data_IF_179665261010
#
_entry.id   IF_179665261010
#
_cell.length_a   1.000
_cell.length_b   1.000
_cell.length_c   1.000
_cell.angle_alpha   90.00
_cell.angle_beta   90.00
_cell.angle_gamma   90.00
#
_symmetry.space_group_name_H-M   'P 1'
#
loop_
_entity.id
_entity.type
_entity.pdbx_description
1 polymer ?
#
# COMPACT_ATOMS: atom_id res chain seq x y z
N UNK A 1 22.43 -7.82 -20.46
CA UNK A 1 23.50 -7.70 -19.01
C UNK A 1 23.48 -8.93 -18.70
N UNK A 2 24.72 -9.15 -17.65
CA UNK A 2 24.54 -10.78 -17.47
C UNK A 2 25.86 -10.63 -16.05
N UNK A 3 25.63 -10.78 -15.13
CA UNK A 3 26.10 -11.02 -13.56
C UNK A 3 27.39 -12.29 -13.91
N UNK A 4 28.42 -11.38 -13.70
CA UNK A 4 29.57 -12.20 -13.79
C UNK A 4 30.00 -13.20 -12.76
N UNK A 5 30.07 -14.36 -13.19
CA UNK A 5 30.20 -15.92 -12.37
C UNK A 5 31.83 -16.01 -12.12
N UNK A 6 32.60 -15.29 -11.09
CA UNK A 6 33.93 -16.07 -10.85
C UNK A 6 33.88 -17.61 -9.87
N UNK A 7 34.23 -18.34 -10.43
CA UNK A 7 34.47 -19.93 -9.54
C UNK A 7 35.37 -20.30 -8.73
N UNK A 8 35.44 -20.10 -7.85
CA UNK A 8 36.64 -20.76 -6.75
C UNK A 8 37.07 -22.12 -7.51
N UNK A 9 38.28 -22.42 -7.97
CA UNK A 9 38.92 -23.44 -8.83
C UNK A 9 38.10 -24.98 -8.44
N UNK A 10 37.58 -25.38 -9.28
CA UNK A 10 36.82 -26.85 -9.22
C UNK A 10 37.98 -27.69 -8.16
N UNK A 11 37.46 -27.74 -7.00
CA UNK A 11 38.19 -29.05 -6.54
C UNK A 11 37.23 -30.05 -6.79
N UNK A 12 36.95 -30.64 -7.84
CA UNK A 12 36.44 -31.83 -7.74
C UNK A 12 36.60 -33.19 -6.34
N UNK A 13 36.48 -32.62 -5.41
CA UNK A 13 36.88 -33.22 -4.01
C UNK A 13 35.06 -34.49 -4.82
N UNK A 14 35.87 -35.97 -5.08
CA UNK A 14 34.28 -36.78 -5.45
C UNK A 14 34.20 -37.27 -3.55
N UNK A 15 33.31 -36.34 -2.93
CA UNK A 15 32.87 -36.67 -1.63
C UNK A 15 32.06 -38.09 -2.25
N UNK A 16 32.16 -39.69 -1.51
CA UNK A 16 31.89 -40.56 -1.97
C UNK A 16 29.96 -40.84 -1.98
N UNK A 17 29.14 -40.39 -3.55
CA UNK A 17 28.08 -40.22 -4.12
C UNK A 17 27.37 -39.22 -4.68
N UNK A 18 27.74 -38.80 -5.73
CA UNK A 18 26.41 -38.03 -6.77
C UNK A 18 26.23 -36.52 -6.81
N UNK A 19 27.15 -35.83 -5.91
CA UNK A 19 26.98 -34.55 -5.25
C UNK A 19 27.77 -33.82 -6.27
N UNK A 20 27.50 -33.34 -6.96
CA UNK A 20 28.06 -31.91 -7.92
C UNK A 20 27.93 -30.46 -6.98
N UNK A 21 29.02 -30.34 -6.27
CA UNK A 21 28.75 -28.96 -5.44
C UNK A 21 29.77 -27.34 -6.59
N UNK A 22 29.52 -26.73 -6.48
CA UNK A 22 29.97 -25.49 -7.33
C UNK A 22 29.88 -24.49 -6.13
N UNK A 23 30.50 -23.98 -6.32
CA UNK A 23 31.05 -22.55 -5.27
C UNK A 23 31.85 -21.54 -6.38
N UNK A 24 31.45 -19.89 -5.74
CA UNK A 24 32.23 -19.04 -6.21
C UNK A 24 31.17 -17.71 -5.67
N UNK A 25 31.59 -16.79 -6.20
CA UNK A 25 30.89 -15.11 -6.34
C UNK A 25 30.23 -14.91 -7.34
N UNK A 26 29.87 -13.96 -7.33
CA UNK A 26 28.85 -13.17 -8.60
C UNK A 26 28.87 -11.58 -8.38
N UNK A 27 29.00 -11.54 -9.69
CA UNK A 27 29.28 -9.73 -9.55
C UNK A 27 28.33 -9.07 -10.11
N UNK A 28 27.34 -8.26 -9.84
CA UNK A 28 26.51 -7.64 -10.70
C UNK A 28 27.28 -6.62 -11.21
N UNK A 29 26.78 -6.25 -12.31
CA UNK A 29 26.81 -4.58 -12.99
C UNK A 29 26.11 -3.77 -12.24
N UNK A 30 26.23 -2.46 -13.00
CA UNK A 30 25.43 -1.25 -12.34
C UNK A 30 24.64 -1.25 -12.88
N UNK A 31 23.99 -2.03 -13.29
CA UNK A 31 22.53 -1.91 -13.61
C UNK A 31 21.98 -2.90 -13.32
N UNK A 32 21.30 -3.51 -12.20
CA UNK A 32 20.22 -4.72 -12.35
C UNK A 32 19.32 -4.68 -12.73
N UNK A 33 18.99 -5.72 -13.27
CA UNK A 33 17.18 -5.89 -13.83
C UNK A 33 16.29 -6.13 -12.78
N UNK A 34 15.09 -5.55 -12.59
CA UNK A 34 14.30 -6.04 -12.05
C UNK A 34 13.47 -7.51 -12.22
N UNK A 35 13.62 -7.96 -11.81
CA UNK A 35 12.99 -9.21 -11.32
C UNK A 35 14.42 -10.49 -11.79
N UNK A 36 15.52 -9.56 -11.67
CA UNK A 36 16.56 -10.64 -11.27
C UNK A 36 17.64 -10.64 -12.41
N UNK A 37 18.78 -11.10 -11.99
CA UNK A 37 19.60 -11.65 -13.07
C UNK A 37 20.01 -12.58 -13.59
N UNK A 38 20.55 -12.98 -14.44
CA UNK A 38 20.45 -14.48 -15.37
C UNK A 38 21.70 -15.00 -14.33
N UNK A 39 21.41 -16.39 -14.06
CA UNK A 39 22.33 -17.22 -13.50
C UNK A 39 22.65 -18.20 -14.12
N UNK A 40 22.08 -18.08 -15.65
CA UNK A 40 22.20 -19.15 -16.79
C UNK A 40 23.45 -19.98 -16.38
N UNK A 41 24.59 -19.27 -16.75
CA UNK A 41 26.11 -19.60 -16.32
C UNK A 41 26.32 -20.89 -15.09
N UNK A 42 25.96 -20.55 -14.02
CA UNK A 42 25.69 -21.82 -12.62
C UNK A 42 24.67 -22.90 -13.35
N UNK A 43 23.52 -22.76 -13.64
CA UNK A 43 23.00 -23.71 -13.93
C UNK A 43 23.00 -24.81 -15.20
N UNK A 44 24.12 -23.93 -16.19
CA UNK A 44 24.82 -25.35 -17.14
C UNK A 44 25.39 -25.76 -16.66
N UNK A 45 26.29 -25.67 -15.57
CA UNK A 45 27.23 -26.40 -15.22
C UNK A 45 26.66 -28.17 -14.57
N UNK A 46 25.54 -27.48 -14.55
CA UNK A 46 24.40 -29.10 -13.92
C UNK A 46 23.22 -29.64 -15.21
N UNK A 47 24.25 -29.30 -16.23
CA UNK A 47 23.07 -30.09 -17.78
C UNK A 47 23.36 -31.52 -17.16
N UNK A 48 22.33 -32.24 -16.93
CA UNK A 48 22.12 -33.59 -16.86
C UNK A 48 21.80 -34.30 -15.13
N UNK A 49 21.57 -32.98 -14.44
CA UNK A 49 20.88 -33.19 -13.25
C UNK A 49 19.57 -33.51 -13.81
N UNK A 50 18.80 -34.54 -12.63
CA UNK A 50 16.80 -34.27 -12.74
C UNK A 50 16.38 -33.04 -12.60
N UNK A 51 15.77 -32.40 -12.81
CA UNK A 51 14.80 -31.32 -13.12
C UNK A 51 14.31 -31.61 -11.61
N UNK A 52 14.85 -30.60 -10.91
CA UNK A 52 14.04 -31.17 -9.36
C UNK A 52 15.25 -30.71 -8.53
N UNK A 53 16.63 -30.42 -8.53
CA UNK A 53 17.40 -31.01 -7.53
C UNK A 53 18.39 -30.05 -7.66
N UNK A 54 18.71 -28.78 -8.42
CA UNK A 54 19.54 -27.79 -8.38
C UNK A 54 19.01 -27.36 -7.09
N UNK A 55 19.86 -26.51 -6.31
CA UNK A 55 20.03 -25.54 -5.44
C UNK A 55 21.14 -24.52 -5.13
N UNK A 56 20.54 -23.30 -5.30
CA UNK A 56 21.72 -22.64 -4.98
C UNK A 56 21.23 -21.45 -4.10
N UNK A 57 21.94 -21.33 -3.25
CA UNK A 57 22.22 -20.62 -1.94
C UNK A 57 23.27 -19.43 -1.87
N UNK A 58 23.13 -18.50 -1.86
CA UNK A 58 24.18 -17.51 -1.54
C UNK A 58 23.85 -16.64 -0.34
N UNK A 59 25.04 -16.38 0.47
CA UNK A 59 25.52 -15.47 1.65
C UNK A 59 24.96 -14.61 1.60
N UNK A 60 24.31 -13.85 2.44
CA UNK A 60 24.18 -12.07 3.03
C UNK A 60 24.85 -11.71 2.22
N UNK A 61 24.91 -10.62 2.09
CA UNK A 61 26.38 -9.32 1.72
C UNK A 61 26.02 -8.06 1.87
N UNK A 62 26.41 -7.22 2.70
CA UNK A 62 26.39 -5.98 2.58
C UNK A 62 24.66 -5.23 3.09
N UNK A 63 24.19 -6.37 3.87
CA UNK A 63 22.58 -6.33 4.38
C UNK A 63 22.27 -6.74 3.21
N UNK A 64 22.03 -7.43 1.88
CA UNK A 64 21.68 -7.57 1.12
C UNK A 64 21.49 -9.06 1.28
N UNK A 65 20.31 -9.86 0.51
CA UNK A 65 19.56 -11.01 0.83
C UNK A 65 19.34 -11.81 -0.76
N UNK A 66 19.91 -12.44 -0.95
CA UNK A 66 20.00 -12.83 -2.57
C UNK A 66 19.20 -14.34 -2.87
N UNK A 67 17.80 -14.61 -3.53
CA UNK A 67 16.92 -15.57 -3.39
C UNK A 67 17.29 -16.11 -4.83
N UNK A 68 17.41 -17.26 -4.98
CA UNK A 68 17.23 -18.17 -6.54
C UNK A 68 15.63 -18.23 -6.88
N UNK A 69 15.60 -17.50 -8.07
CA UNK A 69 14.05 -17.95 -8.91
C UNK A 69 14.59 -18.53 -9.41
N UNK A 70 14.00 -20.24 -9.21
CA UNK A 70 14.18 -21.45 -10.11
C UNK A 70 13.57 -21.43 -11.14
N UNK A 71 12.03 -20.92 -11.15
CA UNK A 71 11.66 -20.85 -12.49
C UNK A 71 12.20 -20.01 -13.38
N UNK A 72 12.52 -18.49 -13.16
CA UNK A 72 12.88 -17.79 -14.07
C UNK A 72 15.04 -18.44 -14.75
N UNK A 73 15.19 -18.96 -13.72
CA UNK A 73 16.98 -19.07 -13.75
C UNK A 73 17.20 -17.65 -13.25
N UNK A 74 16.94 -16.93 -12.55
CA UNK A 74 17.94 -15.67 -11.86
C UNK A 74 17.92 -15.97 -10.67
N UNK A 75 18.94 -14.90 -10.17
CA UNK A 75 19.10 -14.32 -9.09
C UNK A 75 18.51 -12.85 -8.71
N UNK A 76 17.57 -12.77 -7.79
CA UNK A 76 17.13 -11.89 -7.46
C UNK A 76 17.73 -11.00 -5.87
N UNK A 77 17.45 -9.86 -5.76
CA UNK A 77 18.48 -9.08 -4.60
C UNK A 77 17.47 -8.67 -4.23
N UNK A 78 17.07 -8.45 -2.33
CA UNK A 78 16.59 -7.95 -1.93
C UNK A 78 17.37 -7.10 -1.39
N UNK A 79 17.20 -5.39 -0.84
CA UNK A 79 17.57 -4.94 0.03
C UNK A 79 17.58 -5.14 1.52
N UNK A 80 18.07 -4.26 2.45
CA UNK A 80 17.45 -4.17 4.08
C UNK A 80 15.83 -3.55 3.54
N UNK A 81 14.82 -4.21 4.82
CA UNK A 81 13.57 -3.41 4.40
C UNK A 81 13.77 -2.16 4.73
N UNK A 82 12.70 -1.56 3.98
CA UNK A 82 13.04 -0.22 3.88
C UNK A 82 11.76 0.44 5.44
N UNK A 83 11.72 1.96 5.65
CA UNK A 83 10.76 2.19 6.51
C UNK A 83 9.21 1.81 6.22
N UNK A 84 8.98 1.39 7.24
CA UNK A 84 7.31 0.90 7.38
C UNK A 84 6.75 1.63 6.89
N UNK A 85 6.39 3.29 7.18
CA UNK A 85 5.87 4.12 6.81
C UNK A 85 7.21 5.45 6.27
N UNK A 86 6.47 5.95 5.29
CA UNK A 86 7.84 6.82 4.43
C UNK A 86 6.55 7.85 3.73
N UNK A 87 7.37 9.41 4.57
CA UNK A 87 7.22 10.27 3.67
C UNK A 87 8.32 11.12 2.53
N UNK A 88 7.96 11.64 1.37
CA UNK A 88 8.79 12.32 0.50
C UNK A 88 8.09 12.78 -0.34
N UNK A 89 8.97 14.39 -0.85
CA UNK A 89 8.70 15.17 -1.71
C UNK A 89 9.06 14.66 -3.08
N UNK A 90 7.61 14.38 -3.88
CA UNK A 90 7.82 14.09 -5.32
C UNK A 90 8.44 15.19 -6.21
N UNK A 91 8.91 15.13 -7.54
CA UNK A 91 8.73 16.10 -8.35
C UNK A 91 7.12 15.17 -9.69
N UNK A 92 6.23 15.65 -9.53
CA UNK A 92 5.14 15.37 -10.41
C UNK A 92 5.16 16.49 -11.64
N UNK A 93 6.34 17.17 -12.56
CA UNK A 93 6.27 18.15 -13.33
C UNK A 93 5.95 17.05 -14.73
N UNK A 94 6.21 15.91 -15.18
CA UNK A 94 5.67 14.98 -15.54
C UNK A 94 4.44 14.76 -15.90
N UNK A 95 3.61 15.22 -15.19
CA UNK A 95 2.19 14.46 -15.00
C UNK A 95 2.30 13.02 -14.18
N UNK A 96 3.44 12.21 -14.23
CA UNK A 96 3.89 11.13 -13.83
C UNK A 96 5.00 11.12 -12.94
N UNK A 97 4.93 10.49 -11.68
CA UNK A 97 5.82 10.29 -11.10
C UNK A 97 5.95 8.64 -10.36
N UNK A 98 7.30 8.54 -9.63
CA UNK A 98 7.45 7.36 -9.20
C UNK A 98 7.51 7.25 -7.46
N UNK A 99 7.36 6.22 -6.54
CA UNK A 99 7.57 6.21 -5.00
C UNK A 99 9.36 5.87 -5.13
N UNK A 100 10.24 6.46 -4.21
CA UNK A 100 11.50 5.80 -3.96
C UNK A 100 11.30 3.90 -3.30
N UNK A 101 9.91 3.79 -2.71
CA UNK A 101 9.84 2.60 -2.17
C UNK A 101 8.41 2.50 -2.56
N UNK A 102 8.24 0.59 -3.03
CA UNK A 102 7.31 -0.21 -3.44
C UNK A 102 6.10 0.48 -2.13
N UNK A 103 4.99 0.98 -2.41
CA UNK A 103 3.48 0.98 -1.49
C UNK A 103 2.87 0.03 -1.79
N UNK A 104 2.33 0.19 -0.21
CA UNK A 104 1.02 -1.06 0.23
C UNK A 104 0.02 -0.61 0.20
N UNK A 105 -0.22 0.92 0.79
CA UNK A 105 -1.48 1.83 1.05
C UNK A 105 -0.64 3.21 1.39
N UNK A 106 -1.61 4.17 0.73
CA UNK A 106 -1.33 5.38 0.59
C UNK A 106 -2.06 5.89 1.65
N UNK A 107 -1.33 6.83 2.56
CA UNK A 107 -2.30 7.60 3.38
C UNK A 107 -2.60 9.29 3.25
N UNK A 108 -1.79 9.66 2.42
CA UNK A 108 -2.22 10.91 1.76
C UNK A 108 -1.20 11.14 0.87
N UNK A 109 -1.56 12.06 -0.10
CA UNK A 109 -1.21 12.86 -1.15
C UNK A 109 -1.45 14.58 -1.12
N UNK A 110 -0.71 15.70 -1.09
CA UNK A 110 -1.37 16.76 -1.44
C UNK A 110 0.62 17.42 -1.61
N UNK A 111 -0.43 18.85 -1.88
CA UNK A 111 0.32 19.77 -3.00
C UNK A 111 0.23 20.78 -2.09
N UNK A 112 1.44 22.05 -2.40
CA UNK A 112 1.37 23.41 -1.22
C UNK A 112 0.15 23.72 -1.30
N UNK A 113 -1.31 23.67 -1.74
CA UNK A 113 -2.31 23.75 -1.98
C UNK A 113 -3.64 23.13 -2.32
N UNK A 114 -3.70 21.81 -2.16
CA UNK A 114 -4.27 20.71 -2.50
C UNK A 114 -4.16 19.51 -2.49
N UNK A 115 -5.22 19.21 -1.33
CA UNK A 115 -5.40 17.77 -1.35
C UNK A 115 -5.33 16.94 -2.20
N UNK A 116 -4.94 15.66 -2.48
CA UNK A 116 -5.25 15.04 -4.31
C UNK A 116 -6.36 13.70 -3.34
N UNK A 117 -7.46 13.41 -3.83
CA UNK A 117 -7.93 12.31 -3.56
C UNK A 117 -7.14 11.35 -4.32
N UNK A 118 -7.20 9.90 -3.90
CA UNK A 118 -6.73 8.81 -4.57
C UNK A 118 -7.87 7.79 -5.24
N UNK A 119 -7.56 7.57 -6.89
CA UNK A 119 -8.27 6.73 -7.50
C UNK A 119 -7.45 5.93 -7.37
N UNK A 120 -8.26 4.54 -8.55
CA UNK A 120 -6.90 3.10 -8.85
C UNK A 120 -6.47 3.72 -9.97
N UNK A 121 -5.09 3.59 -9.87
CA UNK A 121 -4.06 3.22 -10.74
C UNK A 121 -4.90 2.84 -12.96
N UNK A 122 -5.80 2.42 -12.95
CA UNK A 122 -6.33 1.76 -13.93
C UNK A 122 -6.93 3.25 -14.78
N UNK A 123 -7.28 4.35 -13.82
CA UNK A 123 -8.32 5.55 -14.01
C UNK A 123 -7.48 6.23 -14.71
N UNK A 124 -8.68 6.83 -15.35
CA UNK A 124 -7.65 8.79 -15.71
C UNK A 124 -7.87 9.86 -14.71
N UNK A 125 -6.95 10.36 -13.79
CA UNK A 125 -7.54 11.31 -13.07
C UNK A 125 -7.95 12.65 -13.68
N UNK A 126 -9.33 13.18 -13.11
CA UNK A 126 -9.50 14.88 -12.70
C UNK A 126 -8.73 15.42 -12.17
N UNK A 127 -8.95 16.79 -11.85
CA UNK A 127 -8.44 17.84 -11.06
C UNK A 127 -8.60 17.44 -10.13
N UNK A 128 -7.60 17.28 -9.06
CA UNK A 128 -8.10 17.52 -7.27
C UNK A 128 -7.28 16.02 -7.37
N UNK A 129 -7.46 14.75 -8.07
CA UNK A 129 -6.66 13.78 -8.06
C UNK A 129 -5.90 12.82 -8.23
N UNK A 130 -5.59 11.91 -7.67
CA UNK A 130 -4.17 10.98 -8.19
C UNK A 130 -4.48 9.61 -8.63
N UNK A 131 -4.41 9.34 -9.50
CA UNK A 131 -4.26 7.64 -10.09
C UNK A 131 -2.65 7.26 -9.17
N UNK A 132 -3.20 5.84 -8.68
CA UNK A 132 -2.24 5.49 -7.87
C UNK A 132 -2.10 3.65 -8.32
N UNK A 133 -1.33 3.45 -9.31
CA UNK A 133 -0.59 2.32 -9.70
C UNK A 133 0.31 1.46 -8.87
N UNK A 134 -0.31 0.60 -7.57
CA UNK A 134 0.44 0.14 -6.69
C UNK A 134 0.86 -0.98 -7.13
N UNK A 135 1.44 -1.41 -7.81
CA UNK A 135 1.42 -2.88 -8.82
C UNK A 135 0.38 -3.61 -8.72
N UNK A 136 -0.81 -3.18 -8.84
CA UNK A 136 -2.11 -4.42 -9.54
C UNK A 136 -2.24 -4.01 -11.59
N UNK A 137 -2.39 -5.22 -11.79
CA UNK A 137 -2.41 -5.40 -13.28
C UNK A 137 -3.50 -6.55 -12.76
N UNK A 138 -4.86 -6.50 -13.11
CA UNK A 138 -5.94 -7.03 -13.32
C UNK A 138 -6.48 -7.59 -12.43
N UNK A 139 -6.20 -6.95 -10.81
CA UNK A 139 -6.82 -7.31 -9.67
C UNK A 139 -5.41 -7.96 -8.74
N UNK A 140 -4.16 -8.75 -9.52
CA UNK A 140 -2.76 -9.17 -9.44
C UNK A 140 -2.29 -8.18 -8.29
N UNK A 141 -1.70 -7.86 -7.33
CA UNK A 141 -0.66 -6.80 -6.54
C UNK A 141 0.66 -8.13 -6.59
N UNK A 142 1.49 -7.17 -7.16
CA UNK A 142 2.68 -7.58 -7.84
C UNK A 142 3.52 -6.83 -6.67
N UNK A 143 4.46 -7.32 -5.55
CA UNK A 143 5.50 -7.60 -4.91
C UNK A 143 6.34 -6.73 -5.63
N UNK A 144 7.22 -5.76 -4.70
CA UNK A 144 8.50 -5.04 -5.24
C UNK A 144 8.12 -3.95 -6.47
N UNK A 145 7.02 -3.88 -7.16
CA UNK A 145 7.08 -2.90 -8.19
C UNK A 145 7.06 -1.44 -7.64
N UNK A 146 7.48 -1.15 -8.10
CA UNK A 146 7.69 1.00 -8.04
C UNK A 146 5.87 1.62 -8.07
N UNK A 147 5.32 1.82 -7.08
CA UNK A 147 4.56 2.65 -7.55
C UNK A 147 4.34 3.80 -8.63
N UNK A 148 3.59 3.97 -9.54
CA UNK A 148 3.34 4.79 -10.36
C UNK A 148 2.13 6.10 -9.51
N UNK A 149 2.40 7.41 -9.61
CA UNK A 149 1.69 8.30 -9.51
C UNK A 149 1.03 8.82 -10.59
N UNK A 150 -0.05 8.91 -11.32
CA UNK A 150 -0.80 9.88 -12.24
C UNK A 150 -1.37 11.03 -12.13
N UNK A 151 -0.85 12.27 -12.92
CA UNK A 151 -1.58 13.68 -12.31
C UNK A 151 -2.54 14.06 -13.60
N UNK A 152 -3.27 14.91 -12.87
CA UNK A 152 -4.39 15.28 -14.44
C UNK A 152 -3.19 16.13 -15.07
N UNK A 153 -3.61 16.39 -16.19
CA UNK A 153 -2.49 17.55 -17.04
C UNK A 153 -2.64 19.11 -16.36
N UNK A 154 -1.28 19.46 -16.15
CA UNK A 154 -1.00 20.86 -15.84
C UNK A 154 -1.29 20.72 -14.28
N UNK A 155 -1.53 19.91 -13.47
CA UNK A 155 -1.31 19.94 -12.01
C UNK A 155 -0.01 18.98 -11.35
N UNK A 156 0.80 18.40 -12.24
CA UNK A 156 1.79 17.88 -12.10
C UNK A 156 3.15 18.89 -11.93
N UNK A 157 3.03 20.07 -11.77
CA UNK A 157 3.76 21.16 -12.04
C UNK A 157 4.15 21.67 -10.99
N UNK A 158 4.04 21.11 -9.87
CA UNK A 158 4.52 21.32 -8.23
C UNK A 158 5.07 20.10 -7.83
N UNK A 159 5.77 20.12 -6.76
CA UNK A 159 6.27 19.44 -5.54
C UNK A 159 5.18 18.71 -4.98
N UNK A 160 4.75 17.33 -4.79
CA UNK A 160 3.60 16.74 -4.10
C UNK A 160 4.24 15.75 -2.71
N UNK A 161 3.67 16.53 -2.23
CA UNK A 161 4.23 15.26 -0.52
C UNK A 161 3.52 14.03 -0.62
N UNK A 162 3.81 12.56 -0.68
CA UNK A 162 3.70 11.55 -0.31
C UNK A 162 3.32 11.01 1.14
N UNK A 163 2.27 10.26 1.98
CA UNK A 163 2.93 9.53 2.61
C UNK A 163 2.04 8.27 2.62
N UNK A 164 3.34 7.35 2.73
CA UNK A 164 2.68 5.79 2.63
C UNK A 164 3.09 4.84 3.33
N UNK A 165 2.69 3.51 3.59
CA UNK A 165 2.77 2.42 4.06
C UNK A 165 3.37 1.99 2.95
N UNK A 166 4.90 1.44 3.20
CA UNK A 166 5.58 0.36 2.41
C UNK A 166 5.21 -1.12 1.87
N UNK A 167 5.62 -1.79 0.76
CA UNK A 167 5.45 -3.29 1.03
C UNK A 167 6.37 -3.82 1.97
N UNK A 168 7.19 -3.61 2.78
CA UNK A 168 8.14 -4.27 4.19
C UNK A 168 6.74 -4.68 5.41
N UNK A 169 5.82 -3.81 5.53
CA UNK A 169 4.92 -4.16 6.23
C UNK A 169 4.09 -5.39 5.32
N UNK A 170 4.38 -7.01 5.86
CA UNK A 170 3.70 -7.98 5.42
C UNK A 170 2.39 -7.73 5.56
N UNK A 171 2.05 -7.70 6.95
CA UNK A 171 0.15 -8.05 7.08
C UNK A 171 -0.28 -6.74 6.39
N UNK A 172 0.56 -5.77 5.72
CA UNK A 172 -0.91 -4.72 5.09
C UNK A 172 -0.37 -5.15 3.67
N UNK A 173 0.60 -5.69 3.19
CA UNK A 173 0.70 -6.45 1.83
C UNK A 173 0.00 -7.58 1.35
N UNK A 174 -0.07 -8.67 2.39
CA UNK A 174 -0.74 -9.45 2.60
C UNK A 174 -2.30 -9.75 2.48
N UNK A 175 -3.04 -8.42 3.06
CA UNK A 175 -4.23 -8.56 3.31
C UNK A 175 -4.96 -7.18 2.55
N UNK A 176 -4.34 -6.19 1.52
CA UNK A 176 -4.41 -4.64 1.04
C UNK A 176 -5.39 -5.90 -0.32
N UNK A 177 -6.33 -5.49 -0.59
CA UNK A 177 -7.58 -5.98 -1.85
C UNK A 177 -7.48 -4.52 -2.68
N UNK A 178 -7.35 -4.83 -4.31
CA UNK A 178 -7.79 -4.08 -4.87
C UNK A 178 -8.95 -4.75 -6.24
N UNK A 179 -10.52 -4.10 -6.05
CA UNK A 179 -11.30 -4.70 -6.95
C UNK A 179 -11.70 -3.76 -7.78
N UNK A 180 -12.37 -4.24 -8.70
CA UNK A 180 -12.90 -4.02 -9.98
C UNK A 180 -14.34 -4.61 -9.86
N UNK A 181 -15.86 -4.21 -9.36
CA UNK A 181 -17.02 -4.51 -8.61
C UNK A 181 -17.88 -4.51 -10.19
N UNK A 182 -18.15 -5.12 -11.03
CA UNK A 182 -19.64 -4.80 -12.00
C UNK A 182 -20.47 -5.85 -11.44
N UNK A 183 -21.47 -5.22 -12.00
CA UNK A 183 -23.11 -6.02 -12.29
C UNK A 183 -22.73 -7.51 -12.39
N UNK A 184 -23.22 -8.36 -11.66
CA UNK A 184 -23.24 -9.67 -12.04
C UNK A 184 -22.10 -10.36 -12.08
N UNK A 185 -21.15 -9.66 -11.47
CA UNK A 185 -19.34 -10.53 -11.54
C UNK A 185 -18.96 -10.72 -9.86
N UNK A 186 -18.34 -11.50 -9.63
CA UNK A 186 -17.85 -11.56 -8.40
C UNK A 186 -16.22 -11.83 -8.41
N UNK A 187 -15.66 -11.01 -7.92
CA UNK A 187 -14.38 -10.67 -7.45
C UNK A 187 -13.81 -10.45 -6.12
N UNK A 188 -12.86 -11.16 -5.65
CA UNK A 188 -12.36 -11.00 -4.52
C UNK A 188 -13.52 -11.50 -3.64
N UNK A 189 -14.24 -13.03 -3.65
CA UNK A 189 -15.54 -13.22 -2.55
C UNK A 189 -16.76 -11.85 -2.37
N UNK A 190 -16.39 -10.53 -2.78
CA UNK A 190 -17.18 -9.84 -2.43
C UNK A 190 -18.85 -10.54 -3.04
N UNK A 191 -20.04 -9.98 -2.15
CA UNK A 191 -21.23 -10.81 -2.72
C UNK A 191 -21.17 -9.97 -4.71
N UNK A 192 -22.28 -10.28 -5.32
CA UNK A 192 -22.35 -9.59 -6.73
C UNK A 192 -22.97 -8.85 -6.72
N UNK A 193 -22.55 -7.13 -7.28
CA UNK A 193 -23.16 -6.28 -7.47
C UNK A 193 -24.37 -5.89 -7.72
N UNK A 194 -25.86 -5.94 -7.23
CA UNK A 194 -26.59 -5.53 -7.88
C UNK A 194 -27.20 -4.10 -7.71
N UNK A 195 -26.83 -3.64 -8.64
CA UNK A 195 -27.09 -2.00 -9.04
C UNK A 195 -28.06 -1.93 -9.24
N UNK A 196 -29.40 -0.89 -8.47
CA UNK A 196 -30.80 -1.00 -9.11
C UNK A 196 -31.20 0.19 -9.19
N UNK A 197 -31.76 0.43 -10.17
CA UNK A 197 -31.77 1.86 -10.79
C UNK A 197 -33.11 2.71 -9.71
N UNK A 198 -32.78 3.93 -9.05
CA UNK A 198 -33.25 4.93 -8.35
C UNK A 198 -33.30 4.00 -6.91
N UNK A 199 -32.62 3.42 -6.43
CA UNK A 199 -32.59 2.62 -5.06
C UNK A 199 -30.95 3.43 -4.49
N UNK A 200 -30.89 3.30 -3.42
CA UNK A 200 -29.75 3.12 -3.01
C UNK A 200 -28.85 1.87 -3.17
N UNK A 201 -27.82 1.68 -3.27
CA UNK A 201 -26.53 0.78 -3.68
C UNK A 201 -26.46 0.55 -2.64
N UNK A 202 -26.26 -0.97 -1.77
CA UNK A 202 -25.56 -1.67 -1.13
C UNK A 202 -24.15 -2.35 -1.50
N UNK A 203 -23.26 -2.27 -0.85
CA UNK A 203 -22.19 -3.33 -1.49
C UNK A 203 -21.20 -4.18 0.14
N UNK A 204 -21.70 -5.60 0.35
CA UNK A 204 -21.16 -6.34 0.93
C UNK A 204 -19.65 -7.00 0.86
N UNK A 205 -18.70 -6.26 1.17
CA UNK A 205 -17.44 -6.71 0.68
C UNK A 205 -16.97 -8.19 1.23
N UNK A 206 -18.15 -9.05 1.80
CA UNK A 206 -17.84 -10.36 1.75
C UNK A 206 -17.03 -10.70 3.25
N UNK A 207 -16.11 -9.44 3.41
CA UNK A 207 -15.24 -9.46 4.60
C UNK A 207 -15.30 -8.12 5.43
N UNK A 208 -14.53 -8.05 6.71
CA UNK A 208 -14.52 -7.18 7.52
C UNK A 208 -13.45 -6.31 6.67
N UNK A 209 -13.40 -5.12 6.35
CA UNK A 209 -11.74 -3.72 6.42
C UNK A 209 -11.59 -3.18 7.45
N UNK A 210 -10.21 -3.13 7.61
CA UNK A 210 -9.34 -2.34 9.25
C UNK A 210 -9.08 -1.33 8.22
N UNK A 211 -9.26 -0.90 6.50
CA UNK A 211 -8.76 0.49 6.26
C UNK A 211 -9.20 0.69 4.63
N UNK A 212 -10.02 1.74 4.10
CA UNK A 212 -10.15 1.78 2.53
C UNK A 212 -9.92 2.81 2.75
N UNK A 213 -8.84 2.74 1.07
CA UNK A 213 -7.89 3.61 0.91
C UNK A 213 -8.90 4.35 -0.28
N UNK A 214 -9.23 4.00 -0.87
CA UNK A 214 -10.32 4.72 -2.25
C UNK A 214 -11.70 4.12 -2.41
N UNK A 215 -12.50 4.49 -2.69
CA UNK A 215 -13.31 4.51 -3.52
C UNK A 215 -14.04 5.23 -4.57
N UNK A 216 -13.94 4.27 -5.69
CA UNK A 216 -14.49 5.42 -7.00
C UNK A 216 -15.36 4.82 -8.01
N UNK A 217 -16.30 5.08 -8.68
CA UNK A 217 -17.82 5.01 -9.00
C UNK A 217 -17.32 5.88 -10.74
N UNK A 218 -17.01 4.75 -11.57
CA UNK A 218 -16.66 4.91 -13.00
C UNK A 218 -18.49 4.66 -13.48
N UNK A 219 -18.89 5.84 -14.10
CA UNK A 219 -20.56 5.93 -14.73
C UNK A 219 -20.41 6.57 -15.88
N UNK A 220 -20.32 5.15 -16.39
CA UNK A 220 -20.04 5.02 -18.18
C UNK A 220 -18.85 5.86 -18.47
N UNK A 221 -17.89 6.00 -17.94
CA UNK A 221 -16.35 6.90 -18.32
C UNK A 221 -16.36 7.78 -17.71
N UNK A 222 -17.55 8.48 -16.66
CA UNK A 222 -17.68 9.72 -15.64
C UNK A 222 -17.27 9.42 -14.22
N UNK A 223 -15.66 9.51 -14.00
CA UNK A 223 -15.04 8.91 -12.51
C UNK A 223 -15.40 10.02 -11.50
N UNK A 224 -16.61 9.14 -10.32
CA UNK A 224 -16.54 9.77 -9.17
C UNK A 224 -15.90 9.64 -8.44
N UNK A 225 -15.27 9.98 -7.76
CA UNK A 225 -14.65 9.58 -6.30
C UNK A 225 -15.53 10.04 -4.90
N UNK A 226 -15.32 8.71 -4.14
CA UNK A 226 -16.15 8.75 -3.00
C UNK A 226 -15.78 9.80 -1.83
N UNK A 227 -16.49 10.85 -1.18
CA UNK A 227 -15.83 10.49 0.21
C UNK A 227 -16.37 9.08 1.09
N UNK A 228 -15.40 9.25 2.19
CA UNK A 228 -16.31 8.21 3.08
C UNK A 228 -17.22 9.10 4.23
N UNK A 229 -18.53 8.47 4.90
CA UNK A 229 -19.17 8.97 5.51
C UNK A 229 -19.18 7.77 7.02
N UNK A 230 -19.51 8.31 7.83
CA UNK A 230 -20.14 7.47 9.36
C UNK A 230 -20.96 7.09 9.33
N UNK A 231 -21.06 5.48 9.23
CA UNK A 231 -22.53 4.56 9.73
C UNK A 231 -23.64 5.18 10.17
N UNK A 232 -24.85 5.66 9.67
CA UNK A 232 -25.94 6.52 10.19
C UNK A 232 -26.14 8.01 9.40
N UNK A 233 -25.13 8.38 8.76
CA UNK A 233 -25.27 9.09 7.95
C UNK A 233 -25.77 9.29 6.46
N UNK A 234 -26.29 9.76 6.23
CA UNK A 234 -27.11 10.02 5.07
C UNK A 234 -26.04 10.68 3.70
N UNK A 235 -25.78 9.84 2.91
CA UNK A 235 -24.79 9.93 1.60
C UNK A 235 -24.95 10.82 1.15
N UNK A 236 -24.57 11.95 0.37
CA UNK A 236 -25.21 12.99 -0.77
C UNK A 236 -24.35 11.87 -1.94
N UNK A 237 -24.19 12.99 -3.23
CA UNK A 237 -23.53 13.14 -4.39
C UNK A 237 -22.09 12.76 -4.03
N UNK A 238 -21.45 12.00 -4.78
CA UNK A 238 -20.24 11.52 -4.24
C UNK A 238 -19.71 11.14 -2.84
N UNK A 239 -20.47 10.43 -2.00
CA UNK A 239 -20.39 10.05 -0.74
C UNK A 239 -20.75 8.85 -0.73
N UNK A 240 -20.06 8.16 0.34
CA UNK A 240 -20.42 6.51 0.68
C UNK A 240 -20.49 6.35 2.21
N UNK A 241 -21.53 5.65 2.95
CA UNK A 241 -21.22 5.49 4.18
C UNK A 241 -20.50 4.43 4.39
N UNK A 242 -19.68 4.25 5.20
CA UNK A 242 -19.02 2.99 5.43
C UNK A 242 -19.57 2.20 7.08
N UNK A 243 -19.43 1.26 6.86
CA UNK A 243 -20.05 0.63 8.47
C UNK A 243 -19.03 0.01 8.79
N UNK A 244 -17.93 0.18 9.49
CA UNK A 244 -16.67 -0.98 9.92
C UNK A 244 -17.11 -2.04 11.13
N UNK A 245 -18.29 -1.82 11.73
CA UNK A 245 -19.19 -2.10 12.69
C UNK A 245 -19.72 -3.81 12.58
N UNK A 246 -20.17 -3.86 11.34
CA UNK A 246 -20.85 -5.19 10.94
C UNK A 246 -19.52 -5.71 11.09
N UNK A 247 -20.00 -6.86 12.32
CA UNK A 247 -19.59 -8.07 13.44
C UNK A 247 -19.17 -8.68 11.99
N UNK A 248 -19.13 -9.21 10.54
CA UNK A 248 -19.35 -10.38 9.73
C UNK A 248 -18.30 -9.88 8.70
N UNK A 249 -19.20 -8.27 8.34
CA UNK A 249 -18.16 -7.97 6.57
C UNK A 249 -18.97 -6.25 7.09
N UNK A 250 -17.81 -6.02 6.53
CA UNK A 250 -17.76 -4.27 5.68
C UNK A 250 -18.60 -4.42 5.03
N UNK A 251 -19.56 -3.25 5.14
CA UNK A 251 -20.94 -2.97 3.86
C UNK A 251 -20.70 -1.27 3.90
N UNK A 252 -20.87 -1.00 2.79
CA UNK A 252 -20.73 0.48 2.10
C UNK A 252 -22.17 0.75 1.48
N UNK A 253 -22.77 2.19 1.96
CA UNK A 253 -23.79 2.24 0.96
C UNK A 253 -23.95 3.79 0.37
N UNK A 254 -23.76 3.61 -1.15
CA UNK A 254 -24.13 4.64 -2.37
C UNK A 254 -25.35 5.12 -2.13
N UNK A 255 -25.50 6.40 -1.81
CA UNK A 255 -26.41 7.00 -2.10
C UNK A 255 -26.38 7.80 -3.57
N UNK A 256 -26.44 7.15 -4.58
CA UNK A 256 -26.80 7.89 -5.83
C UNK A 256 -28.05 7.25 -6.66
N UNK A 257 -28.86 8.68 -6.39
CA UNK A 257 -30.23 8.20 -7.76
C UNK A 257 -29.67 8.20 -8.66
N UNK A 258 -28.66 6.92 -9.11
CA UNK A 258 -28.99 7.32 -10.98
C UNK A 258 -30.42 6.90 -11.67
N UNK A 259 -30.07 7.45 -12.85
CA UNK A 259 -31.62 6.89 -12.96
C UNK A 259 -31.00 6.08 -14.41
N UNK A 260 -29.83 5.61 -14.03
CA UNK A 260 -29.77 4.71 -15.32
C UNK A 260 -28.69 4.31 -15.10
N UNK A 261 -28.62 2.70 -14.30
CA UNK A 261 -27.67 1.90 -14.10
C UNK A 261 -27.26 0.73 -15.55
N UNK A 262 -26.39 1.52 -15.62
CA UNK A 262 -25.85 1.00 -17.28
C UNK A 262 -25.00 -0.50 -17.05
N UNK A 263 -24.97 -1.64 -17.69
CA UNK A 263 -24.38 -2.89 -17.66
C UNK A 263 -23.04 -2.70 -17.20
N UNK A 264 -22.33 -1.01 -17.77
CA UNK A 264 -20.88 -0.37 -18.16
C UNK A 264 -20.83 -0.30 -16.68
N UNK A 265 -21.10 0.36 -15.91
CA UNK A 265 -21.06 0.88 -14.30
C UNK A 265 -19.98 -0.29 -13.45
N UNK A 266 -18.86 0.50 -12.99
CA UNK A 266 -18.01 0.04 -12.06
C UNK A 266 -17.45 0.22 -11.04
N UNK A 267 -17.47 -0.19 -10.06
CA UNK A 267 -16.89 0.49 -8.67
C UNK A 267 -15.21 -0.10 -8.44
N UNK A 268 -14.28 0.72 -8.22
CA UNK A 268 -13.23 0.19 -7.88
C UNK A 268 -13.02 0.98 -6.16
N UNK A 269 -12.38 -0.36 -5.53
CA UNK A 269 -12.09 0.07 -4.41
C UNK A 269 -10.82 -0.53 -4.11
N UNK A 270 -10.04 0.30 -2.84
CA UNK A 270 -8.65 -0.45 -2.35
C UNK A 270 -9.23 -0.41 -1.12
N UNK A 271 -8.80 -1.41 -0.45
CA UNK A 271 -8.67 -1.78 1.21
C UNK A 271 -7.96 -2.27 1.56
N UNK A 272 -7.46 -2.65 3.07
CA UNK A 272 -7.28 -3.73 3.67
C UNK A 272 -8.12 -4.33 4.07
N UNK A 273 -8.32 -5.68 3.72
CA UNK A 273 -8.81 -6.74 5.22
C UNK A 273 -8.42 -7.36 6.21
N UNK A 274 -9.72 -7.17 7.74
CA UNK A 274 -9.16 -7.65 8.73
C UNK A 274 -8.55 -8.86 8.61
N UNK A 275 -7.60 -9.36 9.40
CA UNK A 275 -7.03 -10.89 8.93
C UNK A 275 -8.14 -11.00 10.39
N UNK A 276 -7.81 -12.83 10.10
CA UNK A 276 -8.23 -13.35 11.54
C UNK A 276 -7.68 -13.19 13.22
N UNK A 277 -6.20 -12.95 12.55
CA UNK A 277 -5.30 -13.05 14.13
C UNK A 277 -3.85 -11.81 13.64
N UNK A 278 -3.33 -11.86 14.49
CA UNK A 278 -1.84 -10.50 14.14
C UNK A 278 -2.13 -8.95 14.66
N UNK A 279 -1.48 -8.53 14.33
CA UNK A 279 -1.43 -7.12 14.35
C UNK A 279 -2.27 -6.59 14.23
N UNK A 280 -2.80 -6.59 12.99
CA UNK A 280 -3.96 -5.86 12.20
C UNK A 280 -5.41 -6.50 12.58
N UNK A 281 -5.61 -7.48 13.00
CA UNK A 281 -6.25 -7.60 14.06
C UNK A 281 -6.65 -7.31 15.21
N UNK A 282 -5.20 -7.28 16.62
CA UNK A 282 -5.40 -7.04 17.71
C UNK A 282 -5.30 -5.80 17.83
N UNK A 283 -4.98 -5.10 16.95
CA UNK A 283 -4.69 -3.28 17.76
C UNK A 283 -5.63 -2.57 16.26
N UNK A 284 -6.54 -3.41 15.87
CA UNK A 284 -7.35 -2.10 15.36
C UNK A 284 -8.67 -1.65 16.32
N UNK A 285 -8.61 -0.36 16.47
CA UNK A 285 -9.51 0.49 16.90
C UNK A 285 -10.72 0.39 15.43
N UNK A 286 -11.78 0.22 16.25
CA UNK A 286 -13.17 0.38 15.03
C UNK A 286 -13.85 1.79 15.47
N UNK A 287 -13.87 3.05 14.62
CA UNK A 287 -14.80 3.67 15.14
C UNK A 287 -14.72 4.90 16.37
N UNK A 288 -13.44 4.93 16.51
CA UNK A 288 -13.31 5.85 17.63
C UNK A 288 -14.13 6.60 17.63
N UNK A 289 -14.27 7.18 18.76
CA UNK A 289 -15.64 8.13 19.10
C UNK A 289 -15.11 9.39 19.64
N UNK A 290 -14.36 10.18 19.15
CA UNK A 290 -13.75 11.49 19.65
C UNK A 290 -14.86 12.61 19.83
N UNK A 291 -14.86 13.00 20.88
CA UNK A 291 -15.22 13.93 20.98
C UNK A 291 -14.33 15.27 21.53
N UNK A 292 -14.28 16.06 20.08
CA UNK A 292 -13.37 17.09 20.51
C UNK A 292 -13.91 18.26 21.85
N UNK A 293 -12.49 18.61 22.79
CA UNK A 293 -12.96 19.34 23.43
C UNK A 293 -12.44 20.68 23.62
N UNK A 294 -11.67 21.34 22.26
CA UNK A 294 -11.44 22.20 22.03
C UNK A 294 -11.03 21.93 19.92
N UNK A 295 -10.28 22.57 19.48
CA UNK A 295 -9.89 22.43 17.61
C UNK A 295 -8.65 21.41 18.14
N UNK A 296 -8.42 20.65 19.35
CA UNK A 296 -7.15 19.47 19.58
C UNK A 296 -7.98 18.33 20.09
N UNK A 297 -8.21 17.22 19.10
CA UNK A 297 -8.61 15.84 19.42
C UNK A 297 -7.37 14.96 19.82
N UNK A 298 -8.14 14.25 20.69
CA UNK A 298 -6.98 13.25 21.15
C UNK A 298 -7.61 11.62 21.03
N UNK A 299 -6.91 10.65 20.81
CA UNK A 299 -7.41 9.55 20.58
C UNK A 299 -7.54 8.97 21.85
N UNK A 300 -8.13 7.64 21.96
CA UNK A 300 -8.80 7.20 23.23
C UNK A 300 -8.30 6.15 23.02
N UNK A 301 -6.73 5.76 23.11
CA UNK A 301 -6.24 4.42 23.75
C UNK A 301 -5.73 4.78 24.88
N UNK A 302 -6.51 4.38 25.90
CA UNK A 302 -6.35 4.63 27.39
C UNK A 302 -5.13 3.69 27.94
N UNK A 303 -4.24 4.20 28.90
CA UNK A 303 -3.26 3.40 29.15
C UNK A 303 -1.88 3.87 28.37
N UNK A 304 -1.01 4.59 28.55
CA UNK A 304 0.31 5.28 28.35
C UNK A 304 0.61 4.23 26.93
N UNK A 305 1.20 4.75 25.98
CA UNK A 305 1.58 4.08 24.67
C UNK A 305 1.15 4.09 23.52
N UNK A 306 1.57 4.40 22.48
CA UNK A 306 2.07 4.12 20.58
C UNK A 306 0.74 5.31 19.89
N UNK A 307 1.69 4.66 18.12
CA UNK A 307 1.64 5.80 17.44
C UNK A 307 0.27 5.22 16.58
N UNK A 308 -0.88 6.08 16.44
CA UNK A 308 -1.54 5.57 15.04
C UNK A 308 -0.63 5.39 13.80
N UNK A 309 -0.61 4.32 12.80
CA UNK A 309 -0.05 3.26 12.15
C UNK A 309 -0.44 3.65 10.74
N UNK A 310 -1.73 3.35 10.71
CA UNK A 310 -2.69 3.80 9.66
C UNK A 310 -4.14 4.26 10.09
N UNK A 311 -4.68 5.21 9.14
CA UNK A 311 -5.74 5.31 9.21
C UNK A 311 -6.90 4.36 8.36
N UNK A 312 -7.80 4.67 8.59
CA UNK A 312 -9.24 3.19 8.36
C UNK A 312 -9.62 4.27 7.06
N UNK A 313 -9.33 5.10 6.85
CA UNK A 313 -9.86 5.98 5.32
C UNK A 313 -8.99 6.53 5.07
N UNK A 314 -8.61 6.82 3.69
CA UNK A 314 -7.96 7.56 2.81
C UNK A 314 -8.44 9.30 2.50
N UNK A 315 -7.72 9.86 2.41
CA UNK A 315 -8.35 11.10 1.98
C UNK A 315 -9.50 12.08 2.31
N UNK A 316 -10.10 11.59 3.45
CA UNK A 316 -11.14 12.10 4.54
C UNK A 316 -11.51 11.23 5.20
N UNK A 317 -11.58 12.05 6.81
CA UNK A 317 -12.38 11.58 7.90
C UNK A 317 -13.87 11.73 8.42
N UNK A 318 -14.64 10.38 8.16
CA UNK A 318 -15.50 10.74 8.72
C UNK A 318 -16.14 11.25 9.97
N UNK A 319 -17.31 12.57 9.73
CA UNK A 319 -18.13 12.52 11.16
C UNK A 319 -19.14 13.48 10.95
N UNK A 320 -20.04 13.56 12.15
CA UNK A 320 -21.62 12.70 12.07
C UNK A 320 -22.45 14.28 11.69
N UNK A 321 -21.16 15.59 11.65
CA UNK A 321 -22.21 16.92 10.98
C UNK A 321 -21.49 17.81 10.32
N UNK A 322 -20.16 17.50 10.23
CA UNK A 322 -19.10 18.29 9.18
C UNK A 322 -18.14 17.41 8.44
N UNK A 323 -18.31 17.52 7.24
CA UNK A 323 -17.62 16.68 6.57
C UNK A 323 -15.72 17.55 6.88
N UNK A 324 -15.01 16.49 7.35
CA UNK A 324 -13.31 16.42 7.45
C UNK A 324 -13.15 15.81 6.25
N UNK A 325 -13.24 17.03 4.90
CA UNK A 325 -12.78 16.71 3.86
C UNK A 325 -11.62 16.05 4.01
N UNK A 326 -10.52 16.87 4.49
CA UNK A 326 -9.02 16.09 3.90
C UNK A 326 -8.02 15.83 4.91
N UNK A 327 -7.13 15.06 5.14
CA UNK A 327 -6.22 15.07 6.27
C UNK A 327 -5.13 15.00 5.57
N UNK A 328 -4.32 16.63 6.09
CA UNK A 328 -3.37 17.29 5.77
C UNK A 328 -2.39 17.33 6.88
N UNK A 329 -0.85 17.52 6.37
CA UNK A 329 0.53 17.30 6.46
C UNK A 329 0.54 18.34 7.76
N UNK A 330 0.97 17.58 8.37
CA UNK A 330 1.96 18.11 10.16
C UNK A 330 2.51 19.64 9.02
N UNK A 331 2.42 20.52 9.96
CA UNK A 331 2.52 22.68 9.40
C UNK A 331 1.89 22.64 8.30
N UNK A 332 1.14 22.13 7.73
CA UNK A 332 0.25 22.89 6.59
C UNK A 332 -0.79 23.92 7.21
N UNK A 333 -0.52 24.95 6.37
CA UNK A 333 -1.59 26.25 7.07
C UNK A 333 -2.87 25.86 6.27
N UNK A 334 -3.51 25.85 7.70
CA UNK A 334 -5.30 25.93 7.90
C UNK A 334 -5.80 26.85 6.82
N UNK A 335 -6.38 26.34 5.39
CA UNK A 335 -7.70 26.78 4.21
C UNK A 335 -8.94 27.07 5.09
N UNK A 336 -9.29 28.54 5.09
CA UNK A 336 -10.26 29.18 5.17
C UNK A 336 -11.92 28.39 4.98
N UNK A 337 -11.97 27.28 4.49
CA UNK A 337 -13.16 26.88 3.70
C UNK A 337 -13.28 25.64 3.74
N UNK A 338 -12.57 24.86 4.21
CA UNK A 338 -12.98 23.57 4.97
C UNK A 338 -12.15 22.72 6.38
N UNK A 339 -12.83 22.45 6.98
CA UNK A 339 -12.14 21.72 8.42
C UNK A 339 -11.09 20.71 7.81
N UNK A 340 -10.03 21.20 7.85
CA UNK A 340 -8.62 20.44 7.55
C UNK A 340 -8.64 19.83 8.74
N UNK A 341 -7.76 17.73 8.84
CA UNK A 341 -7.53 17.57 9.96
C UNK A 341 -6.25 17.99 9.78
N UNK A 342 -5.70 18.42 10.90
CA UNK A 342 -3.85 18.53 10.61
C UNK A 342 -3.17 17.54 12.05
N UNK A 343 -2.41 16.23 11.56
CA UNK A 343 -1.52 16.12 12.33
C UNK A 343 -0.68 16.93 14.04
N UNK A 344 -1.06 17.58 15.00
CA UNK A 344 0.16 18.32 15.32
C UNK A 344 1.42 17.86 15.21
N UNK A 345 2.37 16.41 14.90
CA UNK A 345 3.34 16.32 15.36
C UNK A 345 3.54 14.81 13.90
N UNK A 346 4.40 14.90 13.41
CA UNK A 346 4.78 13.53 12.24
C UNK A 346 4.49 12.43 13.06
N UNK A 347 3.82 11.73 12.39
CA UNK A 347 3.06 10.59 12.84
C UNK A 347 3.97 9.19 13.45
N UNK A 348 5.59 9.90 12.85
CA UNK A 348 6.50 8.74 12.97
C UNK A 348 8.02 9.66 13.27
N UNK A 349 7.71 10.83 14.17
CA UNK A 349 9.01 11.24 14.14
C UNK A 349 9.49 10.15 15.10
N UNK A 350 11.17 9.56 14.66
CA UNK A 350 12.40 8.89 15.21
C UNK A 350 12.76 9.49 16.76
N UNK A 351 12.81 8.28 17.74
CA UNK A 351 13.64 8.15 18.28
C UNK A 351 12.39 8.78 20.22
N UNK A 352 11.81 7.50 20.39
CA UNK A 352 12.04 7.41 21.53
C UNK A 352 11.15 8.25 22.73
N UNK A 353 10.71 9.20 22.12
CA UNK A 353 9.21 9.81 23.16
C UNK A 353 8.39 10.24 22.77
N UNK A 354 7.18 8.77 23.25
CA UNK A 354 5.68 8.65 22.91
C UNK A 354 5.13 10.16 23.48
N UNK A 355 5.08 11.15 22.28
CA UNK A 355 4.28 12.43 22.52
C UNK A 355 2.28 11.68 22.46
N UNK A 356 1.34 12.25 22.92
CA UNK A 356 -0.17 11.89 22.51
C UNK A 356 -0.16 11.90 21.28
N UNK A 357 -0.74 11.06 20.04
CA UNK A 357 -1.21 11.65 18.77
C UNK A 357 -2.62 12.51 19.29
N UNK A 358 -2.39 13.71 18.68
CA UNK A 358 -3.34 14.59 18.83
C UNK A 358 -3.46 15.22 17.27
N UNK A 359 -4.83 15.54 17.07
CA UNK A 359 -4.90 16.00 15.41
C UNK A 359 -5.69 17.51 15.58
N UNK A 360 -5.00 18.39 15.06
CA UNK A 360 -6.12 19.71 15.41
C UNK A 360 -7.01 20.05 14.23
N UNK A 361 -8.39 20.20 14.56
CA UNK A 361 -9.62 20.67 13.59
C UNK A 361 -9.19 21.83 13.10
N UNK A 362 -9.41 22.01 11.80
CA UNK A 362 -9.59 23.34 11.19
C UNK A 362 -10.47 24.46 12.03
N UNK A 363 -10.88 25.73 11.09
CA UNK A 363 -11.98 25.93 11.28
C UNK A 363 -13.18 25.57 11.10
N UNK A 364 -14.38 26.23 11.87
CA UNK A 364 -15.97 25.54 11.55
C UNK A 364 -16.51 24.67 12.24
N UNK A 365 -15.97 23.87 13.07
CA UNK A 365 -16.13 22.54 14.10
C UNK A 365 -16.73 22.83 15.30
N UNK A 366 -17.27 22.38 15.63
CA UNK A 366 -18.18 22.42 17.17
C UNK A 366 -18.25 21.58 17.89
N UNK A 367 -18.06 22.05 19.24
CA UNK A 367 -18.37 20.80 20.17
C UNK A 367 -19.07 19.65 20.05
N UNK A 368 -19.97 20.04 19.60
CA UNK A 368 -20.95 18.71 18.90
C UNK A 368 -20.64 17.53 17.92
N UNK A 369 -19.19 18.34 16.83
CA UNK A 369 -18.69 17.42 16.17
C UNK A 369 -17.53 16.20 16.78
N UNK A 370 -18.31 15.51 16.30
CA UNK A 370 -17.25 13.77 16.30
C UNK A 370 -16.45 13.88 15.03
N UNK A 371 -15.52 12.91 15.79
CA UNK A 371 -14.51 12.31 14.64
C UNK A 371 -14.78 10.96 15.22
N UNK A 372 -14.78 10.00 13.72
CA UNK A 372 -15.23 8.71 13.67
C UNK A 372 -14.44 7.65 13.33
N UNK A 373 -13.03 7.73 13.84
CA UNK A 373 -11.73 7.51 13.19
C UNK A 373 -11.65 5.39 13.21
N UNK A 374 -11.78 5.03 12.50
CA UNK A 374 -10.76 3.80 12.39
C UNK A 374 -9.71 3.79 12.39
N UNK A 375 -8.39 2.99 13.12
CA UNK A 375 -7.21 2.80 12.80
C UNK A 375 -6.80 1.50 13.63
N UNK A 376 -5.46 1.66 13.22
CA UNK A 376 -4.86 0.42 13.90
C UNK A 376 -3.37 1.26 14.72
N UNK A 377 -3.30 0.96 16.39
CA UNK A 377 -2.37 1.19 16.87
C UNK A 377 -1.05 0.52 17.00
N UNK A 378 0.25 0.72 17.42
CA UNK A 378 1.19 0.18 17.86
C UNK A 378 2.17 0.80 18.12
N UNK A 379 3.61 0.32 18.59
CA UNK A 379 4.94 1.06 18.05
C UNK A 379 5.38 0.24 16.29
N UNK A 380 6.16 1.08 15.81
CA UNK A 380 7.02 0.48 14.60
C UNK A 380 7.86 -1.17 15.22
N UNK A 381 8.43 -1.13 16.48
CA UNK A 381 9.15 -1.92 16.59
C UNK A 381 8.33 -3.49 17.16
N UNK A 382 7.24 -2.96 17.16
CA UNK A 382 6.09 -4.30 16.93
C UNK A 382 5.52 -5.36 15.68
N UNK A 383 5.89 -3.93 14.47
CA UNK A 383 5.49 -4.83 13.12
C UNK A 383 6.87 -5.51 13.00
N UNK A 384 6.22 -7.05 12.56
CA UNK A 384 7.16 -8.18 12.77
C UNK A 384 5.59 -8.67 12.08
N UNK A 385 6.43 -10.36 10.53
CA UNK A 385 8.19 -9.59 9.85
C UNK A 385 7.62 -8.48 8.96
N UNK A 386 8.76 -7.91 8.58
CA UNK A 386 9.43 -6.57 8.19
C UNK A 386 9.61 -7.28 7.28
N UNK A 387 9.87 -7.17 6.10
CA UNK A 387 10.10 -8.59 4.94
C UNK A 387 11.15 -6.71 3.95
N UNK A 388 12.34 -7.51 3.49
CA UNK A 388 13.16 -7.12 2.63
C UNK A 388 12.65 -6.92 0.93
N UNK A 389 12.73 -6.14 0.75
CA UNK A 389 11.75 -5.64 -0.68
C UNK A 389 13.06 -5.46 -1.72
N UNK A 390 12.47 -6.27 -3.11
CA UNK A 390 13.87 -6.67 -3.75
C UNK A 390 13.98 -5.21 -4.64
N UNK A 391 15.33 -4.98 -5.08
CA UNK A 391 16.06 -3.44 -5.28
C UNK A 391 15.62 -3.50 -6.66
N UNK A 392 15.26 -1.67 -6.97
CA UNK A 392 14.46 -1.37 -7.86
C UNK A 392 15.28 -1.81 -9.30
N UNK A 393 14.59 -1.60 -10.44
CA UNK A 393 15.20 -1.58 -11.65
C UNK A 393 15.95 -0.81 -11.76
N UNK A 394 17.64 -0.80 -12.12
CA UNK A 394 18.92 0.12 -12.37
C UNK A 394 19.38 0.24 -11.08
N UNK A 395 19.40 0.10 -10.15
CA UNK A 395 20.09 0.17 -9.19
C UNK A 395 21.54 -0.81 -9.17
N UNK A 396 22.54 0.16 -8.59
CA UNK A 396 23.54 -0.28 -9.13
C UNK A 396 24.07 -0.49 -7.75
N UNK A 397 24.33 -2.06 -8.22
CA UNK A 397 25.29 -3.22 -7.53
C UNK A 397 26.05 -3.49 -7.89
N UNK A 398 27.18 -2.96 -8.35
CA UNK A 398 28.59 -2.99 -8.69
C UNK A 398 29.61 -3.56 -7.42
N UNK A 399 29.21 -2.82 -6.31
CA UNK A 399 29.68 -3.28 -4.89
C UNK A 399 29.59 -4.24 -4.01
N UNK A 400 28.73 -4.72 -4.68
CA UNK A 400 27.78 -6.01 -4.19
C UNK A 400 28.50 -7.37 -4.77
N UNK A 401 29.19 -8.36 -3.99
CA UNK A 401 29.69 -9.51 -4.26
C UNK A 401 29.70 -10.37 -3.76
N UNK A 402 28.64 -11.16 -3.15
CA UNK A 402 27.51 -12.55 -2.76
C UNK A 402 28.46 -13.30 -3.22
N UNK A 403 29.08 -14.22 -2.03
CA UNK A 403 29.70 -15.44 -2.36
C UNK A 403 28.12 -16.79 -2.42
N UNK A 404 28.20 -17.55 -3.66
CA UNK A 404 27.05 -19.03 -3.47
C UNK A 404 27.47 -20.18 -3.20
N UNK A 405 26.64 -21.09 -3.40
CA UNK A 405 27.03 -22.24 -3.29
C UNK A 405 25.70 -23.11 -4.44
N UNK A 406 26.11 -23.83 -5.34
CA UNK A 406 25.02 -24.74 -6.23
C UNK A 406 25.32 -25.96 -5.82
N UNK A 407 24.60 -26.68 -5.67
CA UNK A 407 24.18 -28.15 -5.37
C UNK A 407 23.50 -28.65 -6.01
N UNK A 408 24.14 -29.60 -6.77
CA UNK A 408 23.27 -30.83 -8.12
C UNK A 408 23.11 -32.01 -7.59
N UNK A 409 22.46 -32.32 -7.42
CA UNK A 409 21.78 -34.12 -7.11
C UNK A 409 21.67 -35.03 -8.51
N UNK A 410 22.37 -36.10 -8.49
CA UNK A 410 22.82 -37.03 -10.15
C UNK A 410 22.44 -38.22 -9.72
#
# INVERSE_FOLDING_TARGET
MAATLTYDTVRSERISRNLCILTGKVTFDNSYLAGGESISGISNYFKGTVSGELVVNFEQHQGYNFEWDRTNNKVKVFGPAPPIVWEELVDCSSDLAYLAYPAAYIIYVASANTAHKVIHGSLTPAAGQVAVDMGDTAGVFTRGKRCSLTFPSGEGAASTYITYITQAWKDVVDNIVNAKLTAGARVYGHASLALTASTPDSIDLGEAAIAIQSYTWDDNGTIKDCDALYKGETAATKEVTIDFANATNTTLEVLQTDTQDATTDSIYITYIKKPSSGMLSDNFIEEDDLTPSTDVVTVSSGADLSNMLLFGTCGGLPGPTTKYTDLLRAGATLGTTVTNVNMTTNLFVSNGTYAANTLTLGSDHNDANHLKLSYIWGAIPDIWPVVPLEVPNATDLSHVVPRFMAIGLK
#
